data_IF_911376104201
#
_entry.id   IF_911376104201
#
_cell.length_a   1.000
_cell.length_b   1.000
_cell.length_c   1.000
_cell.angle_alpha   90.00
_cell.angle_beta   90.00
_cell.angle_gamma   90.00
#
_symmetry.space_group_name_H-M   'P 1'
#
loop_
_entity.id
_entity.type
_entity.pdbx_description
1 polymer ?
#
# COMPACT_ATOMS: atom_id res chain seq x y z
N UNK A 1 -37.01 18.07 -37.77
CA UNK A 1 -38.70 17.84 -38.00
C UNK A 1 -38.23 16.36 -39.36
N UNK A 2 -39.00 15.70 -38.41
CA UNK A 2 -38.81 14.43 -39.39
C UNK A 2 -40.44 13.70 -38.17
N UNK A 3 -41.52 12.98 -38.95
CA UNK A 3 -42.69 13.00 -39.14
C UNK A 3 -43.73 12.28 -37.80
N UNK A 4 -44.40 12.85 -37.87
CA UNK A 4 -45.46 12.22 -36.59
C UNK A 4 -46.41 11.27 -37.32
N UNK A 5 -46.06 10.02 -36.57
CA UNK A 5 -46.85 8.74 -37.54
C UNK A 5 -47.73 8.73 -35.97
N UNK A 6 -49.46 9.40 -35.76
CA UNK A 6 -50.18 9.37 -34.92
C UNK A 6 -50.26 8.01 -34.31
N UNK A 7 -50.46 7.10 -33.72
CA UNK A 7 -50.62 6.14 -33.37
C UNK A 7 -52.68 4.94 -33.71
N UNK A 8 -52.94 4.80 -34.26
CA UNK A 8 -54.35 4.28 -34.30
C UNK A 8 -55.00 3.91 -32.80
N UNK A 9 -55.96 4.71 -32.92
CA UNK A 9 -57.34 4.89 -31.74
C UNK A 9 -57.88 3.67 -32.12
N UNK A 10 -57.20 2.64 -30.19
CA UNK A 10 -58.39 1.30 -30.44
C UNK A 10 -57.84 0.25 -29.31
N UNK A 11 -56.44 0.47 -29.75
CA UNK A 11 -55.83 -0.46 -28.38
C UNK A 11 -55.66 -0.41 -27.36
N UNK A 12 -56.80 -1.07 -27.01
CA UNK A 12 -56.72 -0.87 -24.99
C UNK A 12 -55.89 -1.93 -24.50
N UNK A 13 -55.16 -1.32 -23.75
CA UNK A 13 -54.28 -1.80 -22.89
C UNK A 13 -54.65 -2.94 -22.05
N UNK A 14 -55.21 -3.95 -22.25
CA UNK A 14 -55.83 -4.86 -21.42
C UNK A 14 -54.20 -5.62 -21.04
N UNK A 15 -53.50 -5.72 -20.36
CA UNK A 15 -52.51 -6.46 -19.82
C UNK A 15 -53.49 -7.04 -18.95
N UNK A 16 -53.58 -8.64 -18.90
CA UNK A 16 -54.42 -9.32 -17.89
C UNK A 16 -53.53 -9.87 -16.58
N UNK A 17 -54.63 -9.26 -15.59
CA UNK A 17 -54.14 -9.41 -14.10
C UNK A 17 -52.91 -10.22 -13.98
N UNK A 18 -53.17 -11.27 -14.54
CA UNK A 18 -51.80 -12.44 -14.60
C UNK A 18 -50.72 -12.19 -15.15
N UNK A 19 -50.28 -11.49 -15.88
CA UNK A 19 -49.43 -10.99 -16.62
C UNK A 19 -48.90 -9.76 -15.62
N UNK A 20 -49.68 -8.91 -15.23
CA UNK A 20 -49.30 -7.60 -14.73
C UNK A 20 -48.42 -8.85 -12.89
N UNK A 21 -49.04 -9.81 -12.40
CA UNK A 21 -48.66 -10.71 -11.23
C UNK A 21 -47.47 -11.30 -11.94
N UNK A 22 -47.28 -11.90 -13.14
CA UNK A 22 -46.02 -12.41 -13.44
C UNK A 22 -44.73 -11.67 -13.69
N UNK A 23 -45.13 -10.46 -14.34
CA UNK A 23 -43.80 -9.03 -14.28
C UNK A 23 -43.54 -9.15 -12.78
N UNK A 24 -44.36 -8.94 -11.96
CA UNK A 24 -44.20 -8.34 -10.52
C UNK A 24 -43.30 -9.90 -9.77
N UNK A 25 -43.32 -11.05 -10.31
CA UNK A 25 -42.69 -11.94 -9.52
C UNK A 25 -41.21 -11.88 -9.65
N UNK A 26 -41.39 -11.71 -11.34
CA UNK A 26 -39.81 -11.96 -11.93
C UNK A 26 -39.05 -10.59 -11.58
N UNK A 27 -39.80 -9.10 -11.31
CA UNK A 27 -38.94 -8.33 -10.63
C UNK A 27 -38.29 -8.43 -9.52
N UNK A 28 -39.49 -9.13 -8.90
CA UNK A 28 -38.74 -9.89 -7.27
C UNK A 28 -37.94 -10.49 -7.07
N UNK A 29 -37.81 -11.82 -8.12
CA UNK A 29 -37.34 -12.83 -7.82
C UNK A 29 -35.57 -11.81 -8.42
N UNK A 30 -35.54 -10.74 -9.60
CA UNK A 30 -34.72 -10.46 -10.45
C UNK A 30 -34.15 -9.22 -8.59
N UNK A 31 -34.75 -8.44 -8.17
CA UNK A 31 -34.44 -7.96 -6.87
C UNK A 31 -33.81 -8.82 -6.35
N UNK A 32 -34.59 -10.01 -5.78
CA UNK A 32 -33.85 -10.54 -4.73
C UNK A 32 -32.22 -11.45 -5.01
N UNK A 33 -32.41 -11.51 -6.15
CA UNK A 33 -30.97 -11.98 -6.91
C UNK A 33 -30.19 -10.66 -6.69
N UNK A 34 -30.25 -9.90 -7.00
CA UNK A 34 -29.53 -8.48 -6.96
C UNK A 34 -28.69 -8.62 -5.03
N UNK A 35 -30.23 -8.41 -4.43
CA UNK A 35 -29.55 -8.53 -3.00
C UNK A 35 -28.70 -9.58 -2.69
N UNK A 36 -28.98 -10.67 -2.58
CA UNK A 36 -28.19 -11.68 -2.52
C UNK A 36 -26.40 -11.33 -2.75
N UNK A 37 -26.24 -11.11 -4.42
CA UNK A 37 -25.11 -10.46 -4.87
C UNK A 37 -24.31 -9.46 -4.13
N UNK A 38 -24.87 -9.09 -3.99
CA UNK A 38 -24.35 -6.94 -3.10
C UNK A 38 -24.57 -7.95 -1.54
N UNK A 39 -24.98 -8.68 -1.22
CA UNK A 39 -24.84 -9.03 0.42
C UNK A 39 -23.20 -9.70 0.37
N UNK A 40 -23.19 -10.74 -0.74
CA UNK A 40 -21.62 -11.47 -0.67
C UNK A 40 -20.83 -10.93 -1.08
N UNK A 41 -20.94 -9.20 -1.71
CA UNK A 41 -19.87 -8.83 -2.24
C UNK A 41 -19.50 -7.95 -0.62
N UNK A 42 -20.69 -7.59 -0.08
CA UNK A 42 -20.35 -6.76 1.37
C UNK A 42 -19.69 -7.76 2.54
N UNK A 43 -20.11 -8.40 2.62
CA UNK A 43 -18.99 -9.90 3.23
C UNK A 43 -17.67 -10.01 2.82
N UNK A 44 -17.05 -9.85 1.39
CA UNK A 44 -15.84 -10.40 1.00
C UNK A 44 -15.31 -9.19 1.28
N UNK A 45 -15.90 -7.67 1.23
CA UNK A 45 -15.00 -6.30 1.05
C UNK A 45 -14.75 -6.17 2.98
N UNK A 46 -15.64 -6.43 3.60
CA UNK A 46 -15.86 -6.66 5.24
C UNK A 46 -14.51 -7.71 5.64
N UNK A 47 -14.48 -8.72 4.71
CA UNK A 47 -12.63 -9.84 4.89
C UNK A 47 -11.86 -9.03 4.86
N UNK A 48 -11.86 -8.23 3.62
CA UNK A 48 -10.84 -7.74 2.68
C UNK A 48 -10.24 -6.66 3.82
N UNK A 49 -11.36 -5.76 4.11
CA UNK A 49 -10.46 -4.54 5.02
C UNK A 49 -10.05 -5.19 6.55
N UNK A 50 -10.34 -5.96 6.73
CA UNK A 50 -9.54 -6.83 7.95
C UNK A 50 -8.54 -6.79 7.58
N UNK A 51 -7.97 -7.45 6.71
CA UNK A 51 -6.88 -7.63 6.04
C UNK A 51 -6.48 -6.54 6.28
N UNK A 52 -6.66 -5.33 5.37
CA UNK A 52 -5.80 -4.66 5.40
C UNK A 52 -5.69 -3.66 6.38
N UNK A 53 -6.45 -3.69 7.57
CA UNK A 53 -5.94 -3.53 8.48
C UNK A 53 -5.44 -4.10 9.38
N UNK A 54 -5.10 -5.65 9.37
CA UNK A 54 -3.70 -6.34 9.89
C UNK A 54 -2.59 -5.75 9.12
N UNK A 55 -2.19 -5.25 7.74
CA UNK A 55 -1.47 -5.41 7.48
C UNK A 55 -0.90 -3.99 7.73
N UNK A 56 -2.08 -2.88 7.88
CA UNK A 56 -1.30 -1.55 8.62
C UNK A 56 -1.32 -1.22 9.43
N UNK A 57 -1.73 -2.34 10.75
CA UNK A 57 -1.01 -2.26 11.72
C UNK A 57 0.58 -2.65 11.78
N UNK A 58 0.49 -4.19 11.64
CA UNK A 58 1.77 -4.45 11.21
C UNK A 58 2.85 -3.64 10.46
N UNK A 59 2.93 -2.79 9.67
CA UNK A 59 3.81 -2.09 8.87
C UNK A 59 3.63 -0.38 9.87
N UNK A 60 2.89 -0.41 10.58
CA UNK A 60 2.60 1.06 11.80
C UNK A 60 3.67 0.93 12.74
N UNK A 61 3.74 -0.76 13.36
CA UNK A 61 4.40 -0.98 14.46
C UNK A 61 6.04 -1.56 13.74
N UNK A 62 5.99 -2.09 12.80
CA UNK A 62 7.38 -1.85 11.74
C UNK A 62 8.21 -0.65 11.70
N UNK A 63 7.51 -0.04 10.95
CA UNK A 63 7.93 1.82 10.98
C UNK A 63 8.22 2.05 12.06
N UNK A 64 7.41 2.37 13.13
CA UNK A 64 7.87 3.06 14.40
C UNK A 64 9.27 2.01 14.70
N UNK A 65 9.45 0.96 14.94
CA UNK A 65 10.41 0.51 15.17
C UNK A 65 11.59 0.82 14.78
N UNK A 66 11.67 0.89 13.15
CA UNK A 66 13.06 1.18 12.22
C UNK A 66 13.18 2.63 12.42
N UNK A 67 11.69 3.46 12.88
CA UNK A 67 11.96 4.81 12.80
C UNK A 67 13.23 5.09 14.04
N UNK A 68 13.00 4.73 15.30
CA UNK A 68 13.67 4.77 16.37
C UNK A 68 15.08 4.11 16.45
N UNK A 69 15.17 2.89 15.85
CA UNK A 69 16.54 2.25 15.93
C UNK A 69 17.35 2.78 14.54
N UNK A 70 16.86 3.79 13.22
CA UNK A 70 17.26 4.32 12.89
C UNK A 70 18.08 5.89 13.65
N UNK A 71 17.47 6.56 14.33
CA UNK A 71 18.00 7.23 15.12
C UNK A 71 18.87 7.32 15.60
N UNK A 72 18.59 6.10 16.55
CA UNK A 72 19.81 5.57 17.61
C UNK A 72 21.19 5.15 16.84
N UNK A 73 20.95 4.88 15.98
CA UNK A 73 21.96 4.21 14.90
C UNK A 73 22.50 5.66 14.20
N UNK A 74 22.12 6.61 14.28
CA UNK A 74 22.71 8.07 13.42
C UNK A 74 23.17 9.05 14.96
N UNK A 75 22.87 8.91 15.81
CA UNK A 75 23.44 9.19 17.18
C UNK A 75 24.34 8.54 17.58
N UNK A 76 24.74 6.86 17.37
CA UNK A 76 25.92 6.26 17.61
C UNK A 76 27.18 7.28 16.96
N UNK A 77 26.63 6.94 15.35
CA UNK A 77 27.79 7.58 14.08
C UNK A 77 28.09 9.10 14.34
N UNK A 78 27.13 10.13 15.18
CA UNK A 78 27.82 11.07 15.65
C UNK A 78 28.24 11.32 16.39
N UNK A 79 28.31 10.46 17.82
CA UNK A 79 29.07 10.14 18.68
C UNK A 79 30.58 9.96 18.48
N UNK A 80 30.76 8.62 17.71
CA UNK A 80 32.04 7.98 17.07
C UNK A 80 32.60 8.62 16.10
N UNK A 81 31.99 9.72 15.46
CA UNK A 81 32.41 10.90 14.25
C UNK A 81 33.14 12.03 15.18
N UNK A 82 32.47 12.53 16.44
CA UNK A 82 33.08 13.14 17.18
C UNK A 82 34.24 12.60 18.12
N UNK A 83 34.50 11.63 18.98
CA UNK A 83 35.49 10.96 19.47
C UNK A 83 36.84 10.63 18.37
N UNK A 84 36.55 10.02 16.66
CA UNK A 84 37.41 9.83 16.11
C UNK A 84 38.23 11.57 15.88
N UNK A 85 37.25 12.14 15.63
CA UNK A 85 38.18 13.95 15.24
C UNK A 85 38.65 14.37 16.69
N UNK A 86 38.40 14.09 17.64
CA UNK A 86 38.82 14.12 18.97
C UNK A 86 40.58 13.57 18.68
N UNK A 87 40.51 12.35 18.63
CA UNK A 87 41.72 11.63 18.54
C UNK A 87 42.58 11.85 17.84
N UNK A 88 42.21 12.36 16.47
CA UNK A 88 43.02 12.45 14.93
C UNK A 88 43.88 13.67 15.60
N UNK A 89 44.49 14.96 16.14
CA UNK A 89 45.25 15.54 17.00
C UNK A 89 46.31 14.57 17.38
N UNK A 90 46.33 13.66 18.38
CA UNK A 90 47.32 13.08 19.18
C UNK A 90 47.64 12.10 18.53
N UNK A 91 47.21 11.58 16.88
CA UNK A 91 48.05 10.58 15.86
C UNK A 91 49.27 11.08 15.46
N UNK A 92 50.57 10.81 15.56
CA UNK A 92 51.47 11.38 14.43
C UNK A 92 51.22 11.92 12.83
N UNK A 93 51.70 12.76 12.72
CA UNK A 93 51.65 13.88 12.04
C UNK A 93 51.37 13.59 10.73
N UNK A 94 52.26 12.14 10.51
CA UNK A 94 52.84 11.35 9.16
C UNK A 94 51.48 10.36 8.84
N UNK A 95 50.71 10.05 10.08
CA UNK A 95 49.61 9.22 9.67
C UNK A 95 47.77 10.20 9.79
N UNK A 96 48.14 11.58 10.47
CA UNK A 96 46.94 12.10 10.73
C UNK A 96 46.31 11.86 9.15
N UNK A 97 46.39 12.24 8.34
CA UNK A 97 45.56 12.71 6.43
C UNK A 97 45.14 11.24 5.92
N UNK A 98 45.91 10.28 6.85
CA UNK A 98 45.23 8.93 6.24
C UNK A 98 44.45 8.37 6.94
N UNK A 99 44.09 8.65 8.20
CA UNK A 99 42.97 8.32 9.28
C UNK A 99 42.01 9.54 9.03
N UNK A 100 41.97 10.77 8.78
CA UNK A 100 41.09 11.21 8.34
C UNK A 100 40.21 11.28 7.28
N UNK A 101 41.06 10.76 6.15
CA UNK A 101 40.65 10.04 4.64
C UNK A 101 39.59 8.85 4.81
N UNK A 102 40.25 7.80 5.54
CA UNK A 102 39.78 6.58 6.52
C UNK A 102 38.05 7.03 6.89
N UNK A 103 37.87 7.87 7.80
CA UNK A 103 36.83 8.49 8.47
C UNK A 103 35.80 9.15 7.81
N UNK A 104 36.45 9.85 6.79
CA UNK A 104 35.42 10.50 5.27
C UNK A 104 34.65 9.58 4.60
N UNK A 105 35.71 8.36 4.37
CA UNK A 105 35.17 7.38 3.34
C UNK A 105 34.23 6.14 4.17
N UNK A 106 34.47 5.53 5.37
CA UNK A 106 33.60 5.45 6.22
C UNK A 106 32.22 5.53 6.75
N UNK A 107 31.60 6.98 6.30
CA UNK A 107 30.80 7.77 6.54
C UNK A 107 30.21 7.86 5.18
N UNK A 108 30.79 7.07 4.16
CA UNK A 108 30.03 7.15 2.81
C UNK A 108 29.95 5.56 2.29
N UNK A 109 28.45 5.43 2.73
CA UNK A 109 27.59 4.00 2.01
C UNK A 109 27.05 3.97 0.46
N UNK A 110 27.16 3.50 0.06
CA UNK A 110 27.42 3.32 -1.74
C UNK A 110 25.87 2.62 -1.65
N UNK A 111 25.11 2.31 -2.86
CA UNK A 111 23.96 1.64 -3.14
C UNK A 111 24.47 0.43 -2.64
N UNK A 112 25.15 0.20 -3.63
CA UNK A 112 25.68 -1.50 -3.70
C UNK A 112 26.33 -2.34 -2.96
N UNK A 113 26.70 -1.15 -1.51
CA UNK A 113 27.10 -1.59 -0.29
C UNK A 113 25.73 -1.99 0.54
N UNK A 114 24.93 -0.96 0.16
CA UNK A 114 24.15 -1.11 1.26
C UNK A 114 22.69 -2.14 0.79
N UNK A 115 22.62 -2.09 -0.57
CA UNK A 115 21.77 -3.68 -1.13
C UNK A 115 22.96 -5.05 -1.04
N UNK A 116 23.95 -5.10 -0.39
CA UNK A 116 24.72 -5.98 -0.26
C UNK A 116 24.51 -6.45 1.67
N UNK A 117 24.40 -5.51 2.43
CA UNK A 117 23.82 -5.84 3.79
C UNK A 117 22.56 -5.88 3.97
N UNK A 118 21.48 -5.27 3.29
CA UNK A 118 20.01 -5.36 3.45
C UNK A 118 20.03 -7.08 2.40
N UNK A 119 20.85 -7.82 1.94
CA UNK A 119 20.70 -8.98 1.17
C UNK A 119 19.57 -9.04 -0.06
N UNK A 120 19.65 -8.01 -0.44
CA UNK A 120 18.60 -7.34 -1.83
C UNK A 120 19.46 -8.37 -2.99
N UNK A 121 20.39 -8.51 -2.96
CA UNK A 121 21.15 -9.36 -4.27
C UNK A 121 20.59 -10.63 -4.58
N UNK A 122 19.66 -11.63 -3.72
CA UNK A 122 18.99 -12.62 -4.12
C UNK A 122 17.61 -13.00 -3.89
N UNK A 123 16.87 -12.30 -4.44
CA UNK A 123 15.68 -12.40 -4.56
C UNK A 123 15.28 -12.41 -6.14
N UNK A 124 15.46 -13.40 -6.79
CA UNK A 124 14.42 -13.49 -7.98
C UNK A 124 13.03 -13.60 -7.76
N UNK A 125 12.43 -12.18 -8.52
CA UNK A 125 11.32 -11.75 -8.89
C UNK A 125 10.69 -13.07 -8.93
N UNK A 126 9.78 -13.62 -8.54
CA UNK A 126 8.78 -14.85 -9.00
C UNK A 126 7.64 -14.56 -8.82
#
# INVERSE_FOLDING_TARGET
MYPQSRPPAGQTFKFSILEICDRMKEEFQFLQAQYHSLKLECEKLASEKTEMQRHYVMYYEMSYGLNLEMHKQAEIVKRLSTICAKIIPFVKQEHQQQVLQAVERAKQVTTAELNSILGVSQRPSS
#
